data_IF_832878631705
#
_entry.id   IF_832878631705
#
_cell.length_a   1.000
_cell.length_b   1.000
_cell.length_c   1.000
_cell.angle_alpha   90.00
_cell.angle_beta   90.00
_cell.angle_gamma   90.00
#
_symmetry.space_group_name_H-M   'P 1'
#
loop_
_entity.id
_entity.type
_entity.pdbx_description
1 polymer ?
#
# COMPACT_ATOMS: atom_id res chain seq x y z
N UNK A 1 21.30 4.75 13.90
CA UNK A 1 20.61 5.55 12.83
C UNK A 1 21.29 5.60 11.89
N UNK A 2 20.85 4.39 11.00
CA UNK A 2 20.70 4.12 9.33
C UNK A 2 20.09 5.10 8.43
N UNK A 3 20.26 5.65 8.02
CA UNK A 3 19.75 6.27 6.54
C UNK A 3 19.81 5.32 5.40
N UNK A 4 18.57 4.57 5.76
CA UNK A 4 18.69 3.77 4.32
C UNK A 4 18.18 4.50 2.90
N UNK A 5 19.01 5.28 1.94
CA UNK A 5 19.40 5.85 1.02
C UNK A 5 18.29 4.89 0.06
N UNK A 6 17.16 5.69 -0.32
CA UNK A 6 16.32 4.82 -1.69
C UNK A 6 17.05 4.25 -2.77
N UNK A 7 18.25 4.48 -2.93
CA UNK A 7 19.02 3.60 -3.72
C UNK A 7 19.58 2.32 -3.43
N UNK A 8 19.30 1.76 -2.24
CA UNK A 8 19.88 0.54 -1.90
C UNK A 8 18.54 -0.42 -1.56
N UNK A 9 17.47 0.12 -2.45
CA UNK A 9 16.28 -0.80 -2.26
C UNK A 9 16.57 -1.84 -3.24
N UNK A 10 17.06 -3.38 -3.65
CA UNK A 10 17.03 -4.20 -4.30
C UNK A 10 15.84 -3.96 -4.88
N UNK A 11 15.60 -3.68 -6.64
CA UNK A 11 14.56 -3.74 -7.74
C UNK A 11 13.92 -5.13 -7.47
N UNK A 12 14.54 -6.21 -7.23
CA UNK A 12 13.41 -7.64 -6.63
C UNK A 12 12.93 -8.03 -5.82
N UNK A 13 12.81 -6.76 -4.56
CA UNK A 13 12.05 -7.03 -3.37
C UNK A 13 11.06 -6.77 -3.00
N UNK A 14 10.95 -5.61 -4.23
CA UNK A 14 9.45 -4.51 -3.84
C UNK A 14 8.54 -5.23 -4.01
N UNK A 15 7.50 -5.89 -3.30
CA UNK A 15 6.31 -6.70 -3.41
C UNK A 15 5.28 -5.19 -3.61
N UNK A 16 5.02 -5.00 -5.02
CA UNK A 16 4.51 -3.99 -5.04
C UNK A 16 2.93 -4.93 -6.07
N UNK A 17 1.96 -4.76 -5.12
CA UNK A 17 0.57 -5.60 -5.45
C UNK A 17 -0.61 -4.00 -6.42
N UNK A 18 0.04 -4.10 -7.97
CA UNK A 18 -0.38 -3.42 -8.60
C UNK A 18 -1.99 -3.93 -9.34
N UNK A 19 -3.07 -3.04 -9.72
CA UNK A 19 -4.24 -3.28 -10.29
C UNK A 19 -4.10 -2.48 -11.62
N UNK A 20 -5.39 -2.79 -12.37
CA UNK A 20 -5.32 -1.69 -13.72
C UNK A 20 -6.88 -1.90 -13.41
N UNK A 21 -7.38 -0.60 -13.74
CA UNK A 21 -8.84 -0.47 -13.71
C UNK A 21 -9.30 -0.49 -15.02
N UNK A 22 -10.42 -1.89 -15.16
CA UNK A 22 -10.70 -1.87 -16.11
C UNK A 22 -12.00 -1.02 -16.94
N UNK A 23 -12.32 0.55 -15.72
CA UNK A 23 -13.53 1.02 -16.33
C UNK A 23 -13.19 2.63 -15.77
N UNK A 24 -13.57 3.45 -15.74
CA UNK A 24 -13.49 4.82 -15.24
C UNK A 24 -14.05 4.38 -13.82
N UNK A 25 -13.34 4.55 -12.70
CA UNK A 25 -13.96 3.86 -11.33
C UNK A 25 -13.83 5.41 -10.15
N UNK A 26 -15.16 5.91 -9.66
CA UNK A 26 -15.23 6.16 -8.71
C UNK A 26 -15.29 6.10 -7.16
N UNK A 27 -13.74 6.21 -6.76
CA UNK A 27 -13.70 5.71 -5.46
C UNK A 27 -14.70 6.32 -4.13
N UNK A 28 -15.04 5.35 -3.67
CA UNK A 28 -16.18 5.58 -3.05
C UNK A 28 -15.91 6.17 -1.87
N UNK A 29 -16.91 7.41 -1.54
CA UNK A 29 -16.27 8.13 -0.20
C UNK A 29 -15.43 9.49 -0.56
N UNK A 30 -15.35 9.45 -1.71
CA UNK A 30 -14.54 10.43 -2.50
C UNK A 30 -14.85 10.94 -3.48
N UNK A 31 -14.29 12.49 -3.76
CA UNK A 31 -14.34 12.84 -5.47
C UNK A 31 -13.63 12.49 -6.36
N UNK A 32 -12.65 11.29 -6.01
CA UNK A 32 -11.41 10.67 -6.47
C UNK A 32 -12.06 9.59 -8.15
N UNK A 33 -11.67 10.31 -9.29
CA UNK A 33 -11.96 9.18 -10.37
C UNK A 33 -10.06 8.69 -10.65
N UNK A 34 -10.64 7.42 -10.67
CA UNK A 34 -9.01 6.74 -11.65
C UNK A 34 -10.02 6.18 -12.80
N UNK A 35 -9.27 6.85 -13.52
CA UNK A 35 -9.48 6.46 -15.20
C UNK A 35 -9.02 4.44 -15.41
N UNK A 36 -9.62 4.33 -16.40
CA UNK A 36 -9.95 3.23 -17.18
C UNK A 36 -8.09 2.79 -17.55
N UNK A 37 -7.49 1.69 -17.51
CA UNK A 37 -6.15 1.72 -17.34
C UNK A 37 -4.86 2.05 -16.58
N UNK A 38 -5.80 2.60 -15.50
CA UNK A 38 -4.92 3.64 -14.76
C UNK A 38 -4.27 2.32 -14.21
N UNK A 39 -2.73 1.87 -13.65
CA UNK A 39 -2.50 1.43 -12.84
C UNK A 39 -2.58 1.96 -11.18
N UNK A 40 -3.06 1.26 -10.82
CA UNK A 40 -3.22 1.53 -9.02
C UNK A 40 -2.14 0.47 -8.29
N UNK A 41 -1.10 1.21 -7.32
CA UNK A 41 -0.23 0.50 -6.48
C UNK A 41 -1.29 0.29 -5.30
N UNK A 42 -1.68 -0.84 -4.44
CA UNK A 42 -1.64 -0.96 -2.87
C UNK A 42 -0.34 -1.17 -1.96
N UNK A 43 -0.63 -0.33 -1.02
CA UNK A 43 0.25 -0.03 -0.12
C UNK A 43 0.21 -0.49 1.17
N UNK A 44 0.10 -1.77 0.59
CA UNK A 44 -0.10 -3.24 1.80
C UNK A 44 0.44 -2.99 3.15
N UNK A 45 1.92 -3.01 2.88
CA UNK A 45 2.86 -2.59 3.91
C UNK A 45 2.33 -1.76 5.10
N UNK A 46 2.26 -0.69 4.39
CA UNK A 46 1.68 0.63 5.52
C UNK A 46 0.40 0.47 5.93
N UNK A 47 -0.99 -0.30 4.86
CA UNK A 47 -2.20 -0.53 5.48
C UNK A 47 -1.99 -1.53 6.39
N UNK A 48 -1.03 -2.28 6.45
CA UNK A 48 -1.18 -4.04 8.03
C UNK A 48 -0.67 -2.71 8.83
N UNK A 49 0.29 -1.51 8.41
CA UNK A 49 0.77 -1.02 9.97
C UNK A 49 0.11 0.32 10.51
N UNK A 50 -1.29 0.65 9.81
CA UNK A 50 -1.98 1.68 10.47
C UNK A 50 -2.62 1.52 11.92
N UNK A 51 -2.34 2.03 13.06
CA UNK A 51 -2.05 2.17 14.38
C UNK A 51 -3.98 2.26 14.21
N UNK A 52 -4.78 2.85 13.28
CA UNK A 52 -6.07 3.24 13.26
C UNK A 52 -7.19 1.75 13.27
N UNK A 53 -6.14 0.92 12.34
CA UNK A 53 -6.81 -0.28 11.93
C UNK A 53 -6.58 -1.43 13.10
N UNK A 54 -5.15 -1.38 13.18
CA UNK A 54 -4.37 -2.92 13.97
C UNK A 54 -3.34 -2.02 15.12
N UNK A 55 -3.98 -2.01 16.32
CA UNK A 55 -3.36 -1.29 17.86
C UNK A 55 -1.91 -2.09 17.71
N UNK A 56 -0.83 -0.97 18.12
CA UNK A 56 0.28 -1.56 17.98
C UNK A 56 0.33 -2.68 17.06
N UNK A 57 0.61 -2.36 15.53
CA UNK A 57 0.66 -3.38 14.59
C UNK A 57 2.18 -3.27 14.28
N UNK A 58 3.55 -3.03 15.25
CA UNK A 58 4.86 -3.36 15.36
C UNK A 58 4.68 -4.40 15.94
N UNK A 59 3.63 -4.79 17.30
CA UNK A 59 4.08 -6.09 17.92
C UNK A 59 3.40 -7.33 17.64
N UNK A 60 4.41 -8.37 17.36
CA UNK A 60 3.82 -9.28 16.89
C UNK A 60 3.16 -10.22 17.93
N UNK A 61 1.80 -10.17 17.29
CA UNK A 61 0.68 -10.94 18.72
C UNK A 61 0.37 -12.33 17.91
N UNK A 62 0.58 -13.36 18.10
CA UNK A 62 -0.03 -14.61 16.81
C UNK A 62 -1.27 -14.92 16.98
N UNK A 63 -2.12 -14.44 18.41
CA UNK A 63 -3.53 -14.63 18.67
C UNK A 63 -4.19 -13.35 17.97
N UNK A 64 -3.84 -12.52 17.33
CA UNK A 64 -4.19 -11.14 16.87
C UNK A 64 -5.52 -11.61 15.55
#
# INVERSE_FOLDING_TARGET
VGHLNDHDRDPYLSFRLERVADVDLKLKETDIIIPKDMIVTIPIYALQRDPEVFPNPEVFDPDR
#
